data_IF_247042288198
#
_entry.id   IF_247042288198
#
_cell.length_a   1.000
_cell.length_b   1.000
_cell.length_c   1.000
_cell.angle_alpha   90.00
_cell.angle_beta   90.00
_cell.angle_gamma   90.00
#
_symmetry.space_group_name_H-M   'P 1'
#
loop_
_entity.id
_entity.type
_entity.pdbx_description
1 polymer ?
#
# COMPACT_ATOMS: atom_id res chain seq x y z
N UNK A 1 -25.14 6.12 -25.63
CA UNK A 1 -23.71 6.29 -25.18
C UNK A 1 -22.31 6.16 -26.42
N UNK A 2 -22.08 6.81 -27.30
CA UNK A 2 -20.83 6.68 -27.87
C UNK A 2 -19.28 6.37 -26.50
N UNK A 3 -19.16 5.23 -26.67
CA UNK A 3 -18.18 4.33 -25.98
C UNK A 3 -17.17 5.19 -26.64
N UNK A 4 -16.48 6.40 -25.63
CA UNK A 4 -15.21 6.89 -25.38
C UNK A 4 -13.84 5.80 -26.03
N UNK A 5 -13.53 5.31 -26.77
CA UNK A 5 -12.40 4.80 -27.38
C UNK A 5 -11.12 5.42 -26.68
N UNK A 6 -10.53 4.88 -25.75
CA UNK A 6 -9.32 5.34 -25.38
C UNK A 6 -8.10 5.55 -26.90
N UNK A 7 -7.56 6.95 -26.82
CA UNK A 7 -6.63 6.83 -28.01
C UNK A 7 -5.21 5.77 -28.05
N UNK A 8 -5.00 5.55 -26.70
CA UNK A 8 -3.96 4.20 -26.46
C UNK A 8 -4.18 3.29 -27.29
N UNK A 9 -5.94 2.95 -27.21
CA UNK A 9 -6.34 1.16 -27.44
C UNK A 9 -6.32 1.99 -29.10
N UNK A 10 -7.06 2.79 -29.58
CA UNK A 10 -6.68 3.31 -30.98
C UNK A 10 -4.82 2.98 -32.10
N UNK A 11 -4.23 3.58 -31.09
CA UNK A 11 -2.57 3.54 -31.60
C UNK A 11 -2.22 1.70 -31.32
N UNK A 12 -2.71 1.27 -30.21
CA UNK A 12 -2.33 -0.27 -30.23
C UNK A 12 -3.14 -1.32 -31.95
N UNK A 13 -4.45 -1.13 -31.87
CA UNK A 13 -4.88 -1.68 -33.23
C UNK A 13 -4.37 -0.85 -34.31
N UNK A 14 -4.16 0.15 -34.45
CA UNK A 14 -3.32 0.81 -35.77
C UNK A 14 -2.09 0.01 -35.59
N UNK A 15 -1.11 -0.30 -34.52
CA UNK A 15 0.02 -1.21 -34.83
C UNK A 15 -0.43 -2.71 -34.61
N UNK A 16 -1.29 -3.00 -34.81
CA UNK A 16 -1.58 -4.73 -34.66
C UNK A 16 -1.89 -5.37 -36.67
N UNK A 17 -2.90 -3.85 -36.60
CA UNK A 17 -3.04 -4.12 -38.18
C UNK A 17 -2.53 -3.45 -39.40
N UNK A 18 -1.79 -2.15 -38.95
CA UNK A 18 -0.73 -1.58 -39.96
C UNK A 18 0.81 -2.19 -40.11
N UNK A 19 1.06 -2.73 -41.29
CA UNK A 19 1.92 -3.35 -42.32
C UNK A 19 3.92 -1.48 -42.38
N UNK A 20 2.38 -0.20 -42.94
CA UNK A 20 3.48 0.44 -42.89
C UNK A 20 3.58 1.69 -42.07
N UNK A 21 4.91 2.34 -41.40
CA UNK A 21 5.08 2.40 -40.43
C UNK A 21 5.66 1.53 -38.88
N UNK A 22 5.48 0.45 -39.48
CA UNK A 22 5.28 -0.50 -38.29
C UNK A 22 6.51 0.06 -37.42
N UNK A 23 7.90 0.05 -38.03
CA UNK A 23 8.61 0.66 -36.56
C UNK A 23 8.31 1.99 -35.93
N UNK A 24 7.81 2.69 -36.59
CA UNK A 24 7.09 3.98 -35.50
C UNK A 24 6.04 3.61 -34.69
N UNK A 25 5.09 2.46 -34.84
CA UNK A 25 4.34 2.31 -34.08
C UNK A 25 4.59 1.07 -33.12
N UNK A 26 5.76 0.28 -33.26
CA UNK A 26 6.57 -0.11 -32.30
C UNK A 26 7.48 0.63 -31.00
N UNK A 27 8.25 1.50 -32.02
CA UNK A 27 8.21 2.72 -30.58
C UNK A 27 7.59 3.29 -30.18
N UNK A 28 6.22 3.65 -30.38
CA UNK A 28 4.78 4.05 -29.64
C UNK A 28 4.24 3.20 -28.61
N UNK A 29 4.43 1.86 -28.69
CA UNK A 29 4.04 1.07 -27.80
C UNK A 29 4.67 0.91 -27.63
N UNK A 30 6.34 0.87 -27.25
CA UNK A 30 7.10 0.53 -26.28
C UNK A 30 6.82 1.76 -25.15
N UNK A 31 6.63 3.06 -25.86
CA UNK A 31 6.99 4.18 -25.02
C UNK A 31 5.26 3.97 -24.25
N UNK A 32 4.45 3.61 -24.15
CA UNK A 32 3.37 3.79 -23.45
C UNK A 32 3.36 2.35 -22.96
N UNK A 33 4.01 1.20 -22.97
CA UNK A 33 4.47 0.10 -22.23
C UNK A 33 5.32 0.71 -20.81
N UNK A 34 6.50 1.32 -21.31
CA UNK A 34 7.05 2.06 -20.06
C UNK A 34 6.19 3.38 -19.11
N UNK A 35 5.27 3.80 -19.68
CA UNK A 35 4.47 4.74 -18.96
C UNK A 35 3.35 4.09 -18.21
N UNK A 36 2.78 2.87 -19.05
CA UNK A 36 2.26 1.84 -17.53
C UNK A 36 2.97 1.75 -16.85
N UNK A 37 4.09 1.50 -16.95
CA UNK A 37 5.03 0.15 -15.70
C UNK A 37 5.50 1.62 -14.83
N UNK A 38 5.58 2.67 -15.44
CA UNK A 38 6.17 3.86 -14.73
C UNK A 38 4.56 4.45 -13.58
N UNK A 39 3.49 4.42 -14.40
CA UNK A 39 2.12 4.67 -13.36
C UNK A 39 1.58 3.33 -12.55
N UNK A 40 2.16 2.14 -12.92
CA UNK A 40 2.28 0.83 -11.74
C UNK A 40 3.33 1.18 -10.40
N UNK A 41 3.93 2.01 -10.97
CA UNK A 41 5.15 1.55 -9.85
C UNK A 41 4.97 3.00 -8.72
N UNK A 42 4.68 3.71 -9.52
CA UNK A 42 3.80 4.95 -8.62
C UNK A 42 2.57 4.34 -7.86
N UNK A 43 1.49 4.00 -8.56
CA UNK A 43 0.56 3.22 -7.59
C UNK A 43 0.95 2.33 -6.22
N UNK A 44 1.60 1.82 -7.02
CA UNK A 44 2.15 1.05 -5.48
C UNK A 44 3.18 1.67 -4.65
N UNK A 45 3.97 2.45 -4.83
CA UNK A 45 4.43 3.70 -4.01
C UNK A 45 3.80 4.54 -2.88
N UNK A 46 2.56 4.52 -3.86
CA UNK A 46 1.61 5.93 -2.66
C UNK A 46 0.58 5.03 -2.30
N UNK A 47 0.49 3.36 -2.47
CA UNK A 47 -0.12 2.82 -1.47
C UNK A 47 0.83 2.21 -0.51
N UNK A 48 1.70 1.86 -0.77
CA UNK A 48 2.99 1.46 0.54
C UNK A 48 3.56 2.86 1.40
N UNK A 49 3.91 4.02 0.91
CA UNK A 49 3.53 5.24 1.99
C UNK A 49 2.37 5.12 2.16
N UNK A 50 0.93 5.12 1.94
CA UNK A 50 -0.39 6.00 2.41
C UNK A 50 -0.58 4.18 3.32
N UNK A 51 -0.16 3.14 3.53
CA UNK A 51 -0.28 2.03 4.41
C UNK A 51 0.55 2.25 5.40
N UNK A 52 2.29 2.54 5.50
CA UNK A 52 3.27 2.54 6.05
C UNK A 52 2.69 3.88 7.33
N UNK A 53 2.16 5.41 6.39
CA UNK A 53 1.63 6.25 7.59
C UNK A 53 0.68 6.15 8.26
N UNK A 54 0.04 5.08 8.29
CA UNK A 54 -1.55 4.66 8.53
C UNK A 54 -0.71 3.69 9.84
N UNK A 55 -0.04 2.71 9.26
CA UNK A 55 -0.03 1.85 10.68
C UNK A 55 1.26 2.28 11.52
N UNK A 56 2.30 2.81 10.93
CA UNK A 56 3.37 3.78 11.79
C UNK A 56 3.30 5.21 11.56
N UNK A 57 3.70 5.22 13.13
CA UNK A 57 3.54 6.81 13.44
C UNK A 57 4.74 7.61 13.08
N UNK A 58 4.72 8.73 12.89
CA UNK A 58 5.52 9.51 12.06
C UNK A 58 6.93 9.66 12.51
N UNK A 59 6.86 9.19 13.75
CA UNK A 59 8.22 9.78 14.70
C UNK A 59 9.38 7.80 14.75
N UNK A 60 8.82 7.25 14.15
CA UNK A 60 9.55 5.89 13.16
C UNK A 60 9.81 5.97 11.98
N UNK A 61 10.18 7.05 11.25
CA UNK A 61 10.37 7.12 9.67
C UNK A 61 11.90 7.02 10.28
N UNK A 62 12.52 5.97 9.54
CA UNK A 62 14.09 5.98 9.40
C UNK A 62 15.24 5.32 9.98
N UNK A 63 14.64 4.25 10.88
CA UNK A 63 15.86 3.31 11.41
C UNK A 63 15.27 1.99 12.13
N UNK A 64 14.21 1.70 11.70
CA UNK A 64 13.49 0.18 12.73
C UNK A 64 14.56 -0.78 12.30
N UNK A 65 15.49 -1.47 12.88
CA UNK A 65 15.98 -2.54 13.13
C UNK A 65 14.31 -3.44 13.57
N UNK A 66 14.43 -4.31 13.09
CA UNK A 66 13.17 -5.34 12.79
C UNK A 66 12.77 -5.36 14.24
N UNK A 67 11.18 -5.55 14.94
CA UNK A 67 10.11 -5.70 15.95
C UNK A 67 9.42 -4.41 15.22
N UNK A 68 8.11 -4.40 16.07
CA UNK A 68 7.40 -3.52 16.11
C UNK A 68 7.12 -2.19 16.70
N UNK A 69 6.15 -1.50 16.59
CA UNK A 69 6.08 0.11 16.95
C UNK A 69 6.08 0.40 18.81
N UNK A 70 5.97 -0.89 19.03
CA UNK A 70 6.12 -0.74 20.70
C UNK A 70 7.87 -2.18 20.99
N UNK A 71 8.09 -2.70 20.37
CA UNK A 71 9.26 -3.94 20.36
C UNK A 71 10.70 -3.52 20.52
N UNK A 72 10.71 -1.85 20.39
CA UNK A 72 12.10 -1.78 20.57
C UNK A 72 12.18 -2.66 21.96
N UNK A 73 12.60 -3.31 22.06
CA UNK A 73 13.68 -3.65 23.38
C UNK A 73 15.45 -3.65 23.21
N UNK A 74 15.73 -2.27 22.90
CA UNK A 74 17.11 -2.22 23.04
C UNK A 74 17.74 -2.48 24.64
N UNK A 75 18.27 -3.65 24.86
CA UNK A 75 18.97 -3.50 25.92
C UNK A 75 20.01 -2.22 26.79
N UNK A 76 19.31 -1.16 25.96
CA UNK A 76 20.08 0.19 26.43
C UNK A 76 19.32 1.23 26.90
N UNK A 77 19.24 1.70 27.98
CA UNK A 77 19.29 3.03 28.44
C UNK A 77 18.68 3.76 27.77
N UNK A 78 17.14 4.17 28.62
CA UNK A 78 16.40 5.00 27.44
C UNK A 78 16.46 6.52 28.16
N UNK A 79 16.15 7.08 26.71
CA UNK A 79 15.70 8.66 27.39
C UNK A 79 15.16 9.18 25.87
N UNK A 80 13.60 8.61 25.19
CA UNK A 80 12.30 9.23 26.06
C UNK A 80 11.41 8.38 25.60
N UNK A 81 11.07 7.82 26.30
CA UNK A 81 9.83 6.45 26.36
C UNK A 81 8.53 7.47 26.63
N UNK A 82 8.55 8.94 26.12
CA UNK A 82 7.82 9.96 26.94
C UNK A 82 6.20 10.05 26.49
N UNK A 83 5.37 8.82 25.64
CA UNK A 83 4.67 8.30 25.66
C UNK A 83 4.12 7.16 25.68
N UNK A 84 4.12 6.18 26.68
CA UNK A 84 3.32 4.85 26.78
C UNK A 84 1.69 5.13 25.78
N UNK A 85 1.89 5.58 24.46
CA UNK A 85 0.80 5.09 23.81
C UNK A 85 0.69 3.97 23.50
N UNK A 86 0.33 2.98 23.72
CA UNK A 86 -0.22 1.49 23.32
C UNK A 86 -0.91 1.77 22.19
N UNK A 87 0.27 1.55 21.08
CA UNK A 87 -0.50 2.27 19.81
C UNK A 87 0.99 1.46 18.96
N UNK A 88 -0.11 0.40 18.03
CA UNK A 88 0.44 -0.36 17.61
C UNK A 88 -0.27 -2.16 18.08
N UNK A 89 1.07 -2.87 17.78
CA UNK A 89 0.63 -4.27 17.82
C UNK A 89 0.19 -4.90 18.83
N UNK A 90 1.02 -4.30 19.91
CA UNK A 90 0.52 -5.01 21.30
C UNK A 90 -1.16 -4.57 21.47
N UNK A 91 -1.65 -3.36 21.08
CA UNK A 91 -2.94 -3.05 20.96
C UNK A 91 -3.36 -3.16 20.53
N UNK A 92 -3.11 -3.84 19.16
CA UNK A 92 -3.85 -4.29 18.31
C UNK A 92 -4.32 -5.90 18.69
N UNK A 93 -3.14 -7.14 19.09
CA UNK A 93 -3.69 -8.17 19.39
C UNK A 93 -4.09 -8.31 20.93
N UNK A 94 -3.76 -7.23 21.84
CA UNK A 94 -4.60 -7.41 23.37
C UNK A 94 -5.91 -7.06 22.69
N UNK A 95 -6.23 -6.17 22.28
CA UNK A 95 -7.53 -5.56 21.46
C UNK A 95 -8.41 -6.80 21.28
N UNK A 96 -7.44 -7.46 19.99
CA UNK A 96 -8.14 -8.42 19.39
C UNK A 96 -8.71 -9.74 20.22
N UNK A 97 -7.69 -10.35 20.92
CA UNK A 97 -7.58 -11.44 21.78
C UNK A 97 -9.05 -10.76 22.76
N UNK A 98 -8.98 -9.95 23.46
CA UNK A 98 -9.93 -9.23 24.41
C UNK A 98 -11.23 -9.64 23.91
N UNK A 99 -11.51 -9.10 22.66
CA UNK A 99 -12.79 -8.66 22.13
C UNK A 99 -13.39 -10.93 22.04
N UNK A 100 -12.39 -11.64 21.20
CA UNK A 100 -12.96 -13.07 21.13
C UNK A 100 -12.80 -13.27 22.13
N UNK A 101 -12.18 -13.32 23.73
CA UNK A 101 -12.92 -14.27 24.24
C UNK A 101 -13.66 -13.45 25.90
N UNK A 102 -14.19 -12.59 25.46
CA UNK A 102 -14.46 -11.14 26.69
C UNK A 102 -15.90 -12.26 27.18
N UNK A 103 -15.81 -12.30 28.30
CA UNK A 103 -17.38 -12.43 29.08
C UNK A 103 -17.93 -11.57 28.92
N UNK A 104 -19.23 -11.30 29.05
CA UNK A 104 -20.67 -10.22 28.71
C UNK A 104 -20.35 -9.14 29.55
N UNK A 105 -19.53 -9.14 30.86
CA UNK A 105 -19.12 -8.14 31.63
C UNK A 105 -17.86 -7.68 31.78
N UNK A 106 -17.30 -8.34 30.60
CA UNK A 106 -15.44 -8.48 31.40
C UNK A 106 -15.07 -7.01 30.48
N UNK A 107 -13.94 -6.67 31.57
CA UNK A 107 -13.31 -4.91 30.99
C UNK A 107 -11.83 -5.69 30.85
N UNK A 108 -11.17 -5.07 29.94
CA UNK A 108 -9.97 -5.60 29.77
C UNK A 108 -8.65 -5.49 30.73
N UNK A 109 -8.61 -5.08 31.70
CA UNK A 109 -8.28 -4.51 32.76
C UNK A 109 -8.11 -6.40 33.70
N UNK A 110 -9.34 -6.89 32.96
CA UNK A 110 -9.92 -8.20 34.22
C UNK A 110 -8.70 -9.35 33.42
N UNK A 111 -8.37 -9.22 32.27
CA UNK A 111 -7.95 -10.32 31.00
C UNK A 111 -6.12 -9.64 31.39
N UNK A 112 -6.17 -8.42 31.65
CA UNK A 112 -4.39 -7.59 31.68
C UNK A 112 -3.73 -8.06 33.05
N UNK A 113 -5.18 -8.26 34.03
CA UNK A 113 -4.42 -8.29 35.57
C UNK A 113 -4.15 -9.91 36.00
N UNK A 114 -2.63 -9.28 36.56
CA UNK A 114 -1.98 -10.81 36.83
C UNK A 114 -0.67 -11.27 36.04
N UNK A 115 -0.30 -12.38 36.11
CA UNK A 115 0.49 -12.97 35.57
C UNK A 115 0.33 -13.50 34.01
N UNK A 116 1.10 -13.59 32.76
CA UNK A 116 0.89 -14.27 31.88
C UNK A 116 0.53 -15.84 31.84
N UNK A 117 1.03 -16.22 32.65
CA UNK A 117 0.50 -17.92 33.04
C UNK A 117 -0.92 -17.77 33.59
N UNK A 118 -1.13 -16.60 34.62
CA UNK A 118 -2.22 -16.56 34.77
C UNK A 118 -3.54 -16.67 33.88
N UNK A 119 -3.68 -15.68 33.33
CA UNK A 119 -3.88 -15.64 32.19
C UNK A 119 -4.45 -16.42 30.95
N UNK A 120 -3.52 -17.14 30.89
CA UNK A 120 -3.50 -18.87 29.99
C UNK A 120 -3.94 -19.57 30.55
N UNK A 121 -3.99 -19.81 31.96
CA UNK A 121 -4.74 -20.77 33.32
C UNK A 121 -6.38 -20.30 33.02
N UNK A 122 -6.73 -19.45 33.60
CA UNK A 122 -8.07 -18.30 33.84
C UNK A 122 -8.84 -18.42 32.55
N UNK A 123 -7.84 -18.34 31.62
CA UNK A 123 -9.21 -18.83 30.09
C UNK A 123 -8.63 -19.80 29.32
N UNK A 124 -8.16 -20.82 29.50
CA UNK A 124 -7.92 -21.99 29.40
C UNK A 124 -9.28 -22.60 28.26
N UNK A 125 -10.46 -22.64 28.71
CA UNK A 125 -11.53 -23.39 28.13
C UNK A 125 -11.65 -22.06 26.79
N UNK A 126 -11.26 -20.74 26.81
CA UNK A 126 -11.84 -19.68 25.91
C UNK A 126 -10.71 -19.62 25.03
N UNK A 127 -9.40 -19.98 25.24
CA UNK A 127 -8.22 -19.85 24.24
C UNK A 127 -7.75 -21.20 23.84
N UNK A 128 -8.78 -22.42 24.18
CA UNK A 128 -8.42 -23.58 23.69
C UNK A 128 -9.78 -23.65 22.08
N UNK A 129 -10.66 -22.85 22.74
CA UNK A 129 -11.80 -22.40 21.29
C UNK A 129 -10.97 -22.02 19.86
N UNK A 130 -10.36 -21.25 20.13
CA UNK A 130 -9.69 -19.84 19.56
C UNK A 130 -8.37 -20.78 18.29
N UNK A 131 -8.47 -22.54 18.96
CA UNK A 131 -7.02 -23.11 18.20
C UNK A 131 -5.91 -22.20 18.09
N UNK A 132 -5.39 -21.90 18.43
CA UNK A 132 -4.16 -20.50 18.73
C UNK A 132 -2.69 -22.09 18.59
N UNK A 133 -1.98 -21.47 17.70
CA UNK A 133 -1.15 -22.01 17.27
C UNK A 133 -0.02 -21.73 18.61
N UNK A 134 1.37 -22.10 18.48
CA UNK A 134 2.70 -22.05 19.40
C UNK A 134 2.91 -20.94 19.19
N UNK A 135 3.09 -20.48 17.49
CA UNK A 135 3.82 -19.01 17.10
C UNK A 135 2.53 -17.93 17.97
N UNK A 136 0.97 -18.39 17.81
CA UNK A 136 -0.39 -17.36 17.94
C UNK A 136 -0.16 -17.13 19.88
N UNK A 137 0.18 -18.05 20.71
CA UNK A 137 0.85 -18.07 22.12
C UNK A 137 1.85 -17.02 22.25
N UNK A 138 2.92 -17.29 21.30
CA UNK A 138 4.50 -16.61 21.63
C UNK A 138 4.24 -15.23 20.88
N UNK A 139 3.31 -14.83 20.42
CA UNK A 139 2.80 -13.49 19.81
C UNK A 139 2.07 -12.91 20.86
N UNK A 140 1.35 -13.75 21.53
CA UNK A 140 0.43 -12.87 23.05
C UNK A 140 1.63 -12.81 23.85
N UNK A 141 1.83 -13.72 24.30
CA UNK A 141 3.00 -13.53 25.22
C UNK A 141 3.59 -12.52 25.37
N UNK A 142 4.39 -12.06 24.10
CA UNK A 142 5.39 -10.80 23.85
C UNK A 142 4.76 -9.73 23.70
N UNK A 143 3.70 -9.46 23.85
CA UNK A 143 2.50 -8.71 23.65
C UNK A 143 2.27 -8.14 25.60
N UNK A 144 1.85 -9.46 26.38
CA UNK A 144 1.45 -9.42 27.03
C UNK A 144 2.92 -8.97 28.44
N UNK A 145 4.18 -9.11 27.87
CA UNK A 145 5.72 -8.60 28.15
C UNK A 145 5.70 -7.27 28.54
N UNK A 146 5.13 -6.64 27.42
CA UNK A 146 4.95 -5.15 27.24
C UNK A 146 4.33 -4.41 28.29
N UNK A 147 2.60 -5.30 28.21
CA UNK A 147 1.80 -4.43 29.39
C UNK A 147 2.29 -4.72 31.01
N UNK A 148 3.32 -5.75 31.23
CA UNK A 148 4.13 -5.87 32.41
C UNK A 148 5.08 -4.93 32.86
N UNK A 149 5.67 -4.58 30.87
CA UNK A 149 6.82 -3.07 31.82
C UNK A 149 6.37 -2.12 31.61
N UNK A 150 4.96 -1.21 31.12
CA UNK A 150 4.12 -0.55 31.27
C UNK A 150 3.90 -0.21 32.86
N UNK A 151 3.52 -1.46 33.87
CA UNK A 151 2.85 -1.67 34.92
C UNK A 151 4.19 -1.18 35.66
N UNK A 152 5.16 -1.81 35.70
CA UNK A 152 6.41 -1.86 36.44
C UNK A 152 7.22 -0.15 35.90
N UNK A 153 7.03 0.46 34.99
CA UNK A 153 7.44 2.03 35.04
C UNK A 153 6.27 2.73 35.63
N UNK A 154 4.63 2.80 35.68
CA UNK A 154 4.31 3.63 36.09
C UNK A 154 4.08 3.84 37.55
N UNK A 155 4.47 2.41 38.34
CA UNK A 155 4.47 2.68 40.15
C UNK A 155 3.18 3.24 40.90
N UNK A 156 2.63 2.58 40.09
CA UNK A 156 1.39 3.45 40.87
C UNK A 156 0.16 3.00 40.87
N UNK A 157 -0.53 2.93 42.11
CA UNK A 157 -1.53 2.42 42.41
C UNK A 157 -2.95 1.78 41.58
N UNK A 158 -2.66 2.47 40.27
CA UNK A 158 -4.25 3.20 39.14
C UNK A 158 -3.73 2.61 38.32
N UNK A 159 -3.21 1.65 37.82
CA UNK A 159 -2.57 1.90 36.17
C UNK A 159 -3.71 1.51 35.18
N UNK A 160 -3.79 2.32 34.44
CA UNK A 160 -4.65 2.46 33.05
C UNK A 160 -4.81 1.31 31.70
N UNK A 161 -5.43 0.40 32.28
CA UNK A 161 -5.21 -0.88 31.41
C UNK A 161 -6.08 -0.46 29.93
N UNK A 162 -6.94 0.10 29.95
CA UNK A 162 -7.67 1.06 28.92
C UNK A 162 -6.73 1.62 27.92
N UNK A 163 -5.62 2.09 28.01
CA UNK A 163 -4.86 2.27 27.13
C UNK A 163 -4.90 1.22 25.90
N UNK A 164 -4.75 0.31 25.99
CA UNK A 164 -4.52 -1.32 25.19
C UNK A 164 -5.59 -1.47 24.78
N UNK A 165 -6.86 -0.95 24.72
CA UNK A 165 -8.43 -1.39 24.51
C UNK A 165 -8.31 -0.19 22.97
N UNK A 166 -8.79 -0.88 22.05
CA UNK A 166 -9.09 -0.50 20.71
C UNK A 166 -11.11 -0.38 20.55
N UNK A 167 -11.54 0.41 20.28
CA UNK A 167 -12.71 0.32 19.63
C UNK A 167 -12.86 -0.76 18.43
N UNK A 168 -14.25 -1.26 18.87
CA UNK A 168 -14.67 -2.15 17.54
C UNK A 168 -14.57 -1.83 16.03
N UNK A 169 -14.85 -0.45 16.05
CA UNK A 169 -14.13 0.49 14.62
C UNK A 169 -12.91 0.49 14.59
N UNK A 170 -12.23 0.83 15.25
CA UNK A 170 -11.00 1.38 15.27
C UNK A 170 -9.92 -0.03 14.88
N UNK A 171 -10.33 -1.45 15.46
CA UNK A 171 -10.15 -2.69 15.12
C UNK A 171 -10.51 -3.35 13.49
N UNK A 172 -11.28 -2.98 13.01
CA UNK A 172 -12.12 -3.09 11.62
C UNK A 172 -10.96 -2.28 10.67
N UNK A 173 -10.96 -0.73 11.47
CA UNK A 173 -10.10 -0.16 10.74
C UNK A 173 -8.72 -0.59 10.12
N UNK A 174 -7.99 -1.06 11.34
CA UNK A 174 -6.89 -1.57 11.33
C UNK A 174 -7.04 -2.99 10.73
N UNK A 175 -8.13 -4.01 10.47
CA UNK A 175 -7.92 -5.34 9.91
C UNK A 175 -8.32 -5.02 8.74
N UNK A 176 -8.68 -3.55 7.91
CA UNK A 176 -9.19 -3.39 6.78
C UNK A 176 -7.71 -3.28 5.60
N UNK A 177 -7.08 -2.36 6.60
CA UNK A 177 -5.22 -1.86 5.83
C UNK A 177 -4.58 -3.51 6.00
N UNK A 178 -4.73 -4.25 7.13
CA UNK A 178 -3.93 -5.16 6.94
C UNK A 178 -4.49 -6.24 5.73
N UNK A 179 -5.37 -6.71 5.63
CA UNK A 179 -6.18 -6.69 4.38
C UNK A 179 -5.69 -6.00 3.05
N UNK A 180 -5.33 -5.08 2.51
CA UNK A 180 -5.22 -4.80 1.74
C UNK A 180 -3.61 -4.59 1.24
N UNK A 181 -3.05 -4.15 2.34
CA UNK A 181 -1.74 -5.10 2.16
C UNK A 181 -1.34 -6.24 2.06
N UNK A 182 -2.08 -7.32 2.50
CA UNK A 182 -2.03 -8.95 1.96
C UNK A 182 -2.45 -8.75 0.69
N UNK A 183 -3.94 -8.53 0.02
CA UNK A 183 -3.98 -8.86 -1.20
C UNK A 183 -3.25 -7.90 -1.77
N UNK A 184 -2.70 -6.53 -2.06
CA UNK A 184 -1.08 -5.68 -2.66
C UNK A 184 -0.37 -7.04 -2.75
N UNK A 185 0.18 -7.55 -1.68
CA UNK A 185 1.40 -8.79 -1.59
C UNK A 185 1.34 -9.56 -2.38
N UNK A 186 -0.32 -10.19 -2.65
CA UNK A 186 -0.13 -11.15 -3.37
C UNK A 186 -0.74 -11.16 -4.61
N UNK A 187 -1.15 -9.97 -5.07
CA UNK A 187 -1.82 -9.47 -6.21
C UNK A 187 -0.42 -9.19 -7.15
N UNK A 188 0.84 -10.14 -7.17
CA UNK A 188 2.17 -9.31 -7.53
C UNK A 188 2.09 -9.50 -9.37
N UNK A 189 0.62 -9.31 -9.76
CA UNK A 189 1.17 -9.70 -11.50
C UNK A 189 -0.23 -8.66 -12.22
N UNK A 190 -1.15 -8.21 -11.49
CA UNK A 190 -2.07 -7.81 -12.06
C UNK A 190 -2.61 -6.43 -12.48
N UNK A 191 -1.41 -5.60 -12.96
CA UNK A 191 -1.37 -4.23 -13.04
C UNK A 191 -0.82 -4.07 -14.58
N UNK A 192 -1.74 -4.89 -15.47
CA UNK A 192 -2.05 -4.37 -16.91
C UNK A 192 -3.01 -3.08 -16.53
N UNK A 193 -2.57 -1.98 -16.39
CA UNK A 193 -3.11 -0.60 -16.61
C UNK A 193 -4.16 -0.79 -17.61
N UNK A 194 -5.58 -0.49 -17.42
CA UNK A 194 -6.25 -0.21 -18.23
C UNK A 194 -5.84 0.97 -18.93
N UNK A 195 -6.52 1.30 -20.37
CA UNK A 195 -5.66 2.33 -20.77
C UNK A 195 -7.03 3.48 -20.58
N UNK A 196 -8.24 3.11 -20.26
CA UNK A 196 -9.40 3.98 -19.63
C UNK A 196 -8.44 4.61 -18.07
N UNK A 197 -7.75 3.81 -17.04
CA UNK A 197 -6.95 4.31 -16.19
C UNK A 197 -5.68 4.71 -16.43
N UNK A 198 -5.06 4.44 -17.52
CA UNK A 198 -4.26 5.42 -17.92
C UNK A 198 -4.06 6.75 -18.11
N UNK A 199 -5.43 7.06 -18.87
CA UNK A 199 -5.46 8.40 -19.37
C UNK A 199 -5.66 9.46 -18.07
N UNK A 200 -6.45 9.00 -16.84
CA UNK A 200 -6.60 9.75 -15.65
C UNK A 200 -5.20 9.92 -15.15
N UNK A 201 -4.45 9.75 -15.17
CA UNK A 201 -2.42 9.96 -14.62
C UNK A 201 -2.33 10.92 -16.02
N UNK A 202 -2.50 11.61 -17.05
CA UNK A 202 -2.56 12.27 -17.72
C UNK A 202 -2.79 13.81 -17.42
N UNK A 203 -1.75 14.88 -17.64
CA UNK A 203 -2.30 16.00 -17.76
C UNK A 203 -3.53 16.10 -19.12
N UNK A 204 -4.76 16.50 -18.84
CA UNK A 204 -5.65 16.77 -19.85
C UNK A 204 -4.99 17.69 -20.97
N UNK A 205 -4.48 18.55 -20.56
CA UNK A 205 -4.71 20.47 -20.86
C UNK A 205 -3.01 19.88 -22.10
N UNK A 206 -1.95 19.59 -21.40
CA UNK A 206 -0.85 19.14 -22.31
C UNK A 206 -0.63 17.78 -22.39
N UNK A 207 -1.03 17.22 -22.14
CA UNK A 207 -0.76 15.80 -22.98
C UNK A 207 -2.07 15.33 -23.84
N UNK A 208 -3.07 14.49 -22.99
CA UNK A 208 -4.04 13.77 -23.37
C UNK A 208 -4.96 14.51 -24.93
N UNK A 209 -5.32 15.77 -24.40
CA UNK A 209 -5.80 16.44 -25.83
C UNK A 209 -5.14 16.41 -27.01
N UNK A 210 -3.48 16.22 -26.82
CA UNK A 210 -2.64 16.53 -28.09
C UNK A 210 -2.70 15.28 -28.69
N UNK A 211 -2.58 14.73 -27.71
CA UNK A 211 -2.28 12.80 -28.25
C UNK A 211 -3.93 12.75 -28.92
N UNK A 212 -5.26 13.01 -28.72
CA UNK A 212 -6.12 13.01 -29.48
C UNK A 212 -6.43 12.83 -30.30
N UNK A 213 -6.16 14.39 -30.57
CA UNK A 213 -5.83 15.34 -31.63
C UNK A 213 -5.08 14.63 -32.55
N UNK A 214 -3.60 14.05 -32.36
CA UNK A 214 -3.10 13.41 -33.36
C UNK A 214 -3.17 12.27 -33.60
N UNK A 215 -3.67 11.68 -32.76
CA UNK A 215 -4.06 10.13 -33.19
C UNK A 215 -5.71 10.25 -34.34
N UNK A 216 -6.69 11.37 -33.91
CA UNK A 216 -7.71 11.40 -34.50
C UNK A 216 -6.77 12.06 -36.69
N UNK A 217 -6.17 12.83 -36.06
CA UNK A 217 -5.33 13.27 -37.88
C UNK A 217 -4.98 12.16 -38.33
N UNK A 218 -3.81 11.80 -37.45
CA UNK A 218 -3.92 10.41 -38.07
C UNK A 218 -4.94 9.09 -38.85
N UNK A 219 -5.94 8.71 -38.04
CA UNK A 219 -7.16 8.09 -38.64
C UNK A 219 -7.28 8.68 -39.56
N UNK A 220 -7.76 10.22 -40.38
CA UNK A 220 -8.70 10.80 -41.16
C UNK A 220 -7.10 10.88 -42.38
N UNK A 221 -6.04 11.19 -41.84
CA UNK A 221 -5.28 11.26 -43.49
C UNK A 221 -5.47 10.63 -44.49
N UNK A 222 -5.24 11.90 -45.05
CA UNK A 222 -5.60 11.35 -46.53
C UNK A 222 -4.17 11.00 -47.59
N UNK A 223 -3.28 11.32 -47.29
CA UNK A 223 -1.67 10.79 -47.74
C UNK A 223 -0.70 10.37 -46.94
N UNK A 224 0.16 9.91 -47.68
CA UNK A 224 1.40 9.57 -46.30
C UNK A 224 1.94 10.49 -45.86
N UNK A 225 2.37 11.66 -46.43
CA UNK A 225 3.43 12.70 -45.79
C UNK A 225 2.54 13.41 -44.15
N UNK A 226 0.91 13.18 -44.20
CA UNK A 226 0.38 13.75 -43.38
C UNK A 226 0.55 12.65 -42.54
N UNK A 227 0.00 11.76 -42.92
CA UNK A 227 0.15 10.44 -41.53
C UNK A 227 1.40 10.42 -40.57
N UNK A 228 2.85 10.37 -41.59
CA UNK A 228 4.28 10.62 -40.89
C UNK A 228 4.24 11.39 -40.16
N UNK A 229 3.37 12.92 -40.32
CA UNK A 229 3.94 14.05 -39.42
C UNK A 229 2.92 13.93 -38.34
N UNK A 230 1.84 13.19 -38.33
CA UNK A 230 1.05 13.18 -37.16
C UNK A 230 1.63 11.72 -36.24
N UNK A 231 2.03 10.99 -36.95
CA UNK A 231 2.99 9.69 -36.43
C UNK A 231 4.08 10.11 -35.50
N UNK A 232 4.82 11.04 -35.92
CA UNK A 232 6.53 12.28 -35.33
C UNK A 232 5.92 12.72 -34.18
N UNK A 233 5.00 13.06 -34.39
CA UNK A 233 4.34 14.17 -33.44
C UNK A 233 4.06 14.01 -32.14
N UNK A 234 3.11 12.11 -31.92
CA UNK A 234 2.72 11.13 -31.57
C UNK A 234 3.81 10.60 -30.63
N UNK A 235 5.08 10.01 -31.40
CA UNK A 235 6.20 10.02 -30.80
C UNK A 235 7.07 11.10 -30.46
N UNK A 236 7.07 12.11 -30.71
CA UNK A 236 7.76 12.82 -29.92
C UNK A 236 6.99 13.34 -28.32
N UNK A 237 5.41 13.32 -28.54
CA UNK A 237 5.12 13.73 -27.40
C UNK A 237 5.31 12.50 -25.98
N UNK A 238 5.33 11.08 -26.64
CA UNK A 238 5.42 10.05 -25.71
C UNK A 238 7.22 9.43 -25.56
N UNK A 239 7.82 9.91 -26.19
CA UNK A 239 9.25 10.18 -26.21
C UNK A 239 9.76 11.13 -24.68
N UNK A 240 8.81 12.53 -25.09
CA UNK A 240 9.24 13.21 -24.12
C UNK A 240 8.77 12.87 -22.37
N UNK A 241 7.66 12.14 -22.64
CA UNK A 241 7.68 11.19 -21.27
C UNK A 241 8.37 10.26 -20.75
N UNK A 242 8.74 9.35 -21.85
CA UNK A 242 10.00 8.56 -21.43
C UNK A 242 10.62 8.88 -20.96
N UNK A 243 11.18 9.69 -21.69
CA UNK A 243 12.82 10.60 -21.82
C UNK A 243 12.62 11.11 -19.97
N UNK A 244 11.94 11.77 -19.69
CA UNK A 244 11.32 12.57 -18.74
C UNK A 244 11.42 10.98 -16.88
N UNK A 245 10.39 10.48 -17.39
CA UNK A 245 10.66 9.38 -16.38
C UNK A 245 11.42 8.57 -16.15
N UNK A 246 12.29 8.11 -17.81
CA UNK A 246 13.91 6.66 -17.59
C UNK A 246 15.10 7.37 -17.34
N UNK A 247 15.26 8.41 -17.89
CA UNK A 247 15.90 9.20 -18.39
C UNK A 247 16.71 10.78 -17.70
N UNK A 248 17.01 11.03 -15.91
CA UNK A 248 16.93 12.24 -15.80
C UNK A 248 17.79 13.19 -16.03
N UNK A 249 19.03 12.82 -16.84
CA UNK A 249 19.93 13.78 -16.94
C UNK A 249 19.88 14.36 -18.57
N UNK A 250 19.24 14.06 -19.13
CA UNK A 250 18.05 14.62 -20.11
C UNK A 250 16.90 15.60 -19.95
N UNK A 251 15.88 15.02 -19.26
CA UNK A 251 14.95 15.76 -18.60
C UNK A 251 14.43 15.11 -16.91
N UNK A 252 14.07 16.25 -16.13
CA UNK A 252 14.15 15.91 -15.10
C UNK A 252 12.77 15.48 -14.80
N UNK A 253 12.78 13.94 -14.14
CA UNK A 253 11.07 13.69 -14.45
C UNK A 253 10.11 14.66 -13.16
N UNK A 254 10.71 16.25 -12.27
CA UNK A 254 10.21 16.62 -11.82
C UNK A 254 9.20 17.78 -13.10
N UNK A 255 9.79 17.85 -14.53
CA UNK A 255 9.46 18.53 -15.41
C UNK A 255 8.12 18.03 -15.97
N UNK A 256 8.13 16.94 -16.12
CA UNK A 256 7.33 15.88 -16.71
C UNK A 256 5.89 15.55 -15.56
N UNK A 257 6.14 15.70 -14.24
CA UNK A 257 5.37 15.34 -13.12
C UNK A 257 4.62 16.78 -12.63
N UNK A 258 3.72 16.58 -12.08
CA UNK A 258 3.11 17.40 -10.56
C UNK A 258 3.87 17.88 -9.89
N UNK A 259 5.05 17.52 -9.58
CA UNK A 259 5.77 17.37 -8.67
C UNK A 259 6.04 19.65 -8.28
N UNK A 260 6.93 19.77 -9.46
CA UNK A 260 7.41 20.80 -9.49
C UNK A 260 7.33 21.76 -10.91
N UNK A 261 6.43 20.97 -12.08
CA UNK A 261 7.10 21.16 -13.37
C UNK A 261 5.48 22.08 -13.79
N UNK A 262 6.15 23.37 -14.19
CA UNK A 262 5.10 24.31 -15.26
C UNK A 262 4.84 23.77 -16.35
N UNK A 263 3.02 23.63 -16.48
CA UNK A 263 2.48 22.20 -17.85
C UNK A 263 3.41 20.86 -17.19
N UNK A 264 2.92 20.32 -16.45
CA UNK A 264 3.08 19.19 -16.41
C UNK A 264 2.34 18.00 -17.12
N UNK A 265 3.00 17.05 -17.73
CA UNK A 265 2.52 15.74 -18.71
C UNK A 265 1.45 14.88 -17.82
N UNK A 266 1.90 14.67 -16.78
CA UNK A 266 1.59 13.57 -15.75
C UNK A 266 1.06 14.05 -14.29
N UNK A 267 -0.11 14.00 -14.32
CA UNK A 267 -0.58 14.24 -12.74
C UNK A 267 -0.54 13.70 -11.69
N UNK A 268 0.83 13.31 -11.54
CA UNK A 268 1.83 12.04 -11.02
C UNK A 268 2.24 13.36 -9.69
N UNK A 269 2.11 13.59 -8.72
CA UNK A 269 3.07 13.96 -7.45
C UNK A 269 4.26 13.48 -7.19
N UNK A 270 5.36 13.13 -8.26
CA UNK A 270 6.73 12.64 -7.54
C UNK A 270 7.46 13.18 -8.66
N UNK A 271 8.89 13.58 -7.92
CA UNK A 271 10.37 13.34 -8.35
C UNK A 271 10.99 12.55 -8.81
N UNK A 272 10.35 10.87 -8.67
CA UNK A 272 11.08 10.24 -8.47
C UNK A 272 11.24 9.20 -10.23
N UNK A 273 12.42 8.81 -10.81
CA UNK A 273 12.02 7.99 -12.26
C UNK A 273 11.62 6.89 -11.74
N UNK A 274 11.77 6.13 -12.83
CA UNK A 274 11.10 4.77 -13.07
C UNK A 274 11.99 3.79 -12.19
N UNK A 275 13.32 3.97 -12.39
CA UNK A 275 13.56 2.98 -11.43
C UNK A 275 14.22 3.28 -9.82
N UNK A 276 14.09 4.66 -9.40
CA UNK A 276 14.31 4.78 -8.16
C UNK A 276 12.55 4.91 -7.17
N UNK A 277 11.76 4.32 -8.14
CA UNK A 277 10.17 4.29 -7.77
C UNK A 277 10.51 2.79 -7.61
N UNK A 278 11.66 1.82 -8.33
CA UNK A 278 11.51 0.62 -8.15
C UNK A 278 11.93 -0.07 -7.31
N UNK A 279 13.22 0.66 -7.00
CA UNK A 279 13.67 0.49 -5.94
C UNK A 279 13.71 0.40 -4.40
N UNK A 280 12.38 2.20 -4.47
CA UNK A 280 11.98 2.77 -3.03
C UNK A 280 10.64 1.70 -2.94
N UNK A 281 10.08 0.94 -3.98
CA UNK A 281 9.11 0.21 -3.95
C UNK A 281 9.54 -1.29 -3.38
N UNK A 282 10.58 -2.24 -3.75
CA UNK A 282 11.15 -3.08 -3.26
C UNK A 282 11.85 -2.86 -1.79
N UNK A 283 12.38 -1.79 -1.44
CA UNK A 283 12.83 -1.29 0.16
C UNK A 283 11.49 -1.24 1.34
N UNK A 284 10.41 0.02 0.74
CA UNK A 284 9.45 -0.01 1.35
C UNK A 284 8.32 -1.51 1.70
N UNK A 285 8.34 -2.02 0.58
CA UNK A 285 7.76 -3.54 0.91
C UNK A 285 8.48 -4.43 1.73
N UNK A 286 9.55 -4.61 1.48
CA UNK A 286 10.18 -5.30 2.73
C UNK A 286 10.50 -4.59 3.78
N UNK A 287 10.43 -3.21 4.21
CA UNK A 287 10.24 -2.53 5.54
C UNK A 287 9.07 -3.49 6.00
N UNK A 288 8.07 -3.07 5.32
CA UNK A 288 6.75 -3.52 5.38
C UNK A 288 6.05 -5.08 5.97
N UNK A 289 6.80 -5.96 4.98
CA UNK A 289 6.64 -7.30 5.37
C UNK A 289 7.82 -7.83 6.66
N UNK A 290 8.70 -7.70 6.92
CA UNK A 290 9.34 -7.69 8.24
C UNK A 290 8.54 -7.03 9.40
N UNK A 291 8.13 -5.63 9.14
CA UNK A 291 7.63 -5.02 10.24
C UNK A 291 6.17 -5.68 10.72
N UNK A 292 5.34 -6.19 9.21
CA UNK A 292 3.89 -7.03 9.41
C UNK A 292 4.21 -8.61 9.65
N UNK A 293 5.54 -8.95 9.67
CA UNK A 293 5.63 -10.65 9.48
C UNK A 293 4.84 -11.18 10.45
N UNK A 294 4.79 -10.70 12.14
CA UNK A 294 4.92 -11.67 13.36
C UNK A 294 2.76 -11.41 13.67
N UNK A 295 2.60 -10.17 12.86
CA UNK A 295 0.82 -10.29 12.66
C UNK A 295 0.81 -11.50 11.49
N UNK A 296 1.20 -11.40 10.32
CA UNK A 296 1.15 -11.96 9.17
C UNK A 296 1.14 -13.63 9.40
N UNK A 297 2.25 -13.67 10.46
CA UNK A 297 2.42 -15.13 10.50
C UNK A 297 1.26 -16.08 11.29
N UNK A 298 0.66 -14.96 12.03
CA UNK A 298 -0.11 -16.00 13.48
C UNK A 298 -1.45 -16.14 12.80
N UNK A 299 -1.66 -17.53 12.72
CA UNK A 299 -2.81 -18.07 12.32
C UNK A 299 -4.31 -17.55 12.55
N UNK A 300 -4.20 -17.23 14.14
CA UNK A 300 -5.11 -16.56 14.66
C UNK A 300 -5.60 -15.17 13.93
N UNK A 301 -4.36 -14.36 14.01
CA UNK A 301 -4.49 -12.68 12.87
C UNK A 301 -5.43 -12.90 12.14
N UNK A 302 -4.40 -14.17 11.21
CA UNK A 302 -5.13 -14.07 9.64
C UNK A 302 -6.42 -14.42 9.58
N UNK A 303 -7.07 -15.64 10.33
CA UNK A 303 -8.32 -15.87 10.30
C UNK A 303 -9.40 -14.93 10.61
N UNK A 304 -9.09 -13.91 11.80
CA UNK A 304 -9.42 -12.84 12.31
C UNK A 304 -9.87 -11.67 11.01
N UNK A 305 -8.85 -11.61 10.07
CA UNK A 305 -8.40 -10.83 9.01
C UNK A 305 -9.32 -11.58 8.02
N UNK A 306 -9.85 -12.98 7.54
CA UNK A 306 -10.82 -13.06 6.60
C UNK A 306 -12.11 -13.48 7.10
N UNK A 307 -12.57 -13.61 7.89
CA UNK A 307 -13.74 -13.61 8.67
C UNK A 307 -14.08 -12.11 8.19
N UNK A 308 -13.75 -11.07 8.94
CA UNK A 308 -13.91 -9.84 8.76
C UNK A 308 -13.78 -9.50 7.21
N UNK A 309 -13.23 -10.02 6.50
CA UNK A 309 -12.86 -9.67 4.89
C UNK A 309 -14.80 -10.03 4.53
N UNK A 310 -15.17 -11.47 4.94
CA UNK A 310 -16.36 -11.77 3.92
C UNK A 310 -17.14 -11.32 5.01
N UNK A 311 -16.91 -11.15 6.17
CA UNK A 311 -18.33 -10.67 6.54
C UNK A 311 -19.09 -8.87 5.97
N UNK A 312 -17.44 -8.10 5.50
CA UNK A 312 -17.52 -7.25 4.86
C UNK A 312 -17.48 -7.29 3.20
N UNK A 313 -18.18 -8.49 2.79
CA UNK A 313 -17.65 -9.12 1.61
C UNK A 313 -19.49 -9.65 1.38
N UNK A 314 -19.58 -10.24 2.62
CA UNK A 314 -20.99 -11.23 2.65
C UNK A 314 -22.32 -10.82 3.44
N UNK A 315 -22.59 -9.88 3.27
CA UNK A 315 -24.06 -9.78 2.33
C UNK A 315 -24.27 -10.03 1.57
N UNK A 316 -23.38 -10.64 0.44
CA UNK A 316 -23.55 -11.76 -0.49
C UNK A 316 -23.60 -13.36 0.06
N UNK A 317 -24.87 -13.81 0.79
CA UNK A 317 -24.94 -14.69 1.27
C UNK A 317 -25.07 -15.89 -0.08
N UNK A 318 -25.00 -17.26 0.12
CA UNK A 318 -25.13 -18.14 -0.81
C UNK A 318 -26.57 -18.87 -1.22
#
# INVERSE_FOLDING_TARGET
MQNNISCFEVLENLYKENTEFKNEFKQIIFDIAILKKYITYWQTYDFLTKFRDKILPKRFRGGSKGGFIEDYDSDNKMKEWKSFSAKGTTKFVISLVFQEIKGGSEEIKDMLKGGIEDFFQDKDSELNELLLSKEDEDLIRRCFKVVKKYENITKICNIRYSIFELSSEQLNHMKSYLLQFIMHSQDKNNFDLEYTALEEYLNQKNFLNLLEELTANLINSQNKSEAQKNIMGIMFLLAKVRIGITESSALQTREVTNDKGRKPLLNIPTKMNLNELSEENQKLQKELEVLLEPLLNSRFILNNLYEFYFECRGNLQI
#
